data_IF_581071975977
#
_entry.id   IF_581071975977
#
_cell.length_a   1.000
_cell.length_b   1.000
_cell.length_c   1.000
_cell.angle_alpha   90.00
_cell.angle_beta   90.00
_cell.angle_gamma   90.00
#
_symmetry.space_group_name_H-M   'P 1'
#
loop_
_entity.id
_entity.type
_entity.pdbx_description
1 polymer ?
#
# COMPACT_ATOMS: atom_id res chain seq x y z
N UNK A 1 7.37 -35.20 -32.54
CA UNK A 1 7.91 -34.44 -31.54
C UNK A 1 8.10 -32.83 -32.26
N UNK A 2 8.11 -32.60 -33.51
CA UNK A 2 7.77 -31.15 -34.40
C UNK A 2 6.92 -30.62 -33.78
N UNK A 3 5.62 -30.98 -33.42
CA UNK A 3 4.09 -30.71 -33.23
C UNK A 3 4.13 -30.25 -31.72
N UNK A 4 4.69 -30.93 -30.72
CA UNK A 4 4.89 -30.77 -29.03
C UNK A 4 5.96 -29.69 -28.85
N UNK A 5 7.11 -29.33 -29.29
CA UNK A 5 7.91 -28.44 -29.38
C UNK A 5 7.13 -26.77 -29.66
N UNK A 6 6.48 -27.03 -30.94
CA UNK A 6 5.46 -25.80 -31.36
C UNK A 6 4.45 -25.69 -30.39
N UNK A 7 3.80 -26.23 -29.90
CA UNK A 7 2.77 -26.81 -29.13
C UNK A 7 3.15 -25.84 -27.21
N UNK A 8 4.55 -26.26 -27.28
CA UNK A 8 5.45 -26.00 -25.89
C UNK A 8 5.87 -24.11 -25.98
N UNK A 9 6.23 -24.04 -27.15
CA UNK A 9 6.60 -22.53 -27.63
C UNK A 9 5.33 -21.79 -27.38
N UNK A 10 4.05 -21.96 -28.01
CA UNK A 10 2.57 -21.08 -28.39
C UNK A 10 2.56 -21.16 -26.31
N UNK A 11 2.97 -22.25 -25.83
CA UNK A 11 2.27 -21.95 -24.34
C UNK A 11 3.33 -21.00 -23.55
N UNK A 12 4.32 -21.30 -23.48
CA UNK A 12 5.46 -20.36 -23.24
C UNK A 12 5.27 -19.05 -23.61
N UNK A 13 4.47 -18.82 -24.88
CA UNK A 13 4.34 -16.96 -25.46
C UNK A 13 3.28 -16.58 -24.83
N UNK A 14 2.26 -17.35 -24.44
CA UNK A 14 1.32 -17.29 -23.79
C UNK A 14 1.04 -16.77 -22.01
N UNK A 15 1.95 -18.03 -21.19
CA UNK A 15 2.63 -17.70 -20.19
C UNK A 15 3.03 -16.46 -19.98
N UNK A 16 4.03 -16.09 -20.97
CA UNK A 16 4.69 -14.62 -20.76
C UNK A 16 3.77 -13.25 -20.93
N UNK A 17 2.49 -13.64 -21.56
CA UNK A 17 1.54 -12.26 -21.75
C UNK A 17 1.64 -11.46 -20.56
N UNK A 18 2.35 -9.90 -21.08
CA UNK A 18 1.65 -8.89 -19.81
C UNK A 18 0.63 -9.15 -18.90
N UNK A 19 1.06 -9.18 -17.34
CA UNK A 19 -0.38 -8.93 -16.49
C UNK A 19 -1.16 -7.56 -17.01
N UNK A 20 -2.27 -7.40 -16.99
CA UNK A 20 -2.99 -6.39 -17.41
C UNK A 20 -3.10 -5.07 -16.65
N UNK A 21 -3.00 -4.15 -17.12
CA UNK A 21 -3.12 -2.66 -16.13
C UNK A 21 -3.44 -3.10 -14.47
N UNK A 22 -3.29 -2.70 -13.96
CA UNK A 22 -3.75 -2.77 -12.08
C UNK A 22 -4.84 -1.41 -12.36
N UNK A 23 -6.35 -2.16 -12.41
CA UNK A 23 -7.22 -0.65 -12.06
C UNK A 23 -7.68 -0.68 -10.69
N UNK A 24 -7.99 0.86 -10.51
CA UNK A 24 -8.46 1.39 -9.12
C UNK A 24 -9.93 0.51 -9.10
N UNK A 25 -10.23 -0.28 -8.25
CA UNK A 25 -11.86 -1.12 -8.03
C UNK A 25 -12.02 0.10 -6.84
N UNK A 26 -12.11 0.69 -5.32
CA UNK A 26 -12.49 1.57 -4.91
C UNK A 26 -11.55 2.78 -4.82
N UNK A 27 -11.59 3.86 -4.06
CA UNK A 27 -11.21 4.92 -3.87
C UNK A 27 -11.62 5.39 -2.83
N UNK A 28 -11.62 5.63 -1.35
CA UNK A 28 -12.11 6.66 -0.30
C UNK A 28 -10.87 7.71 0.39
N UNK A 29 -11.52 9.21 0.05
CA UNK A 29 -10.79 10.01 0.19
C UNK A 29 -11.54 10.84 0.80
N UNK A 30 -11.28 11.08 2.33
CA UNK A 30 -11.36 12.29 3.39
C UNK A 30 -10.59 13.08 3.49
N UNK A 31 -10.71 14.17 2.78
CA UNK A 31 -9.94 15.57 2.82
C UNK A 31 -11.21 16.63 3.32
N UNK A 32 -12.60 16.34 3.59
CA UNK A 32 -13.11 17.65 3.86
C UNK A 32 -13.49 17.93 5.55
N UNK A 33 -12.94 18.77 5.33
CA UNK A 33 -13.37 19.76 6.92
C UNK A 33 -12.42 19.93 7.66
N UNK A 34 -11.05 19.16 8.15
CA UNK A 34 -10.35 18.97 8.84
C UNK A 34 -9.37 20.49 8.96
N UNK A 35 -10.22 21.24 9.49
CA UNK A 35 -9.21 22.63 9.74
C UNK A 35 -7.94 22.64 10.40
N UNK A 36 -7.30 21.38 11.39
CA UNK A 36 -6.44 20.72 12.43
C UNK A 36 -5.91 20.15 10.96
N UNK A 37 -5.37 19.93 9.98
CA UNK A 37 -4.56 19.43 8.88
C UNK A 37 -4.47 17.99 9.02
N UNK A 38 -5.73 17.32 9.54
CA UNK A 38 -5.66 16.21 9.13
C UNK A 38 -6.08 15.32 8.24
N UNK A 39 -6.06 14.01 7.46
CA UNK A 39 -6.46 13.44 6.41
C UNK A 39 -6.39 11.85 6.64
N UNK A 40 -7.72 11.32 5.84
CA UNK A 40 -7.89 10.27 5.84
C UNK A 40 -8.04 9.42 4.07
N UNK A 41 -7.48 8.56 4.08
CA UNK A 41 -7.79 7.80 2.57
C UNK A 41 -7.66 6.17 2.25
N UNK A 42 -8.38 5.67 2.04
CA UNK A 42 -8.27 3.94 1.30
C UNK A 42 -8.24 3.83 0.10
N UNK A 43 -7.43 2.71 -0.40
CA UNK A 43 -7.77 2.48 -1.62
C UNK A 43 -7.74 1.01 -1.90
N UNK A 44 -8.70 -0.29 -2.65
CA UNK A 44 -8.37 -1.00 -3.41
C UNK A 44 -8.01 -1.60 -4.68
N UNK A 45 -6.97 -1.98 -5.21
CA UNK A 45 -6.69 -2.15 -7.01
C UNK A 45 -7.30 -3.85 -7.16
N UNK A 46 -6.66 -3.75 -8.57
CA UNK A 46 -7.33 -5.17 -8.90
C UNK A 46 -6.33 -6.22 -8.97
N UNK A 47 -5.47 -5.94 -8.29
CA UNK A 47 -4.24 -6.63 -8.14
C UNK A 47 -4.11 -7.23 -6.72
N UNK A 48 -5.49 -7.16 -6.00
CA UNK A 48 -6.02 -7.04 -4.29
C UNK A 48 -4.59 -6.46 -3.81
N UNK A 49 -4.32 -5.65 -3.97
CA UNK A 49 -3.28 -4.73 -3.52
C UNK A 49 -4.57 -3.66 -2.51
N UNK A 50 -4.16 -3.30 -1.64
CA UNK A 50 -5.20 -2.53 -0.32
C UNK A 50 -4.59 -1.79 0.39
N UNK A 51 -4.80 -0.05 0.73
CA UNK A 51 -4.22 0.25 1.63
C UNK A 51 -5.36 1.22 2.38
N UNK A 52 -4.80 1.45 3.28
CA UNK A 52 -5.39 2.78 4.24
C UNK A 52 -4.79 3.26 5.60
N UNK A 53 -5.01 4.83 5.44
CA UNK A 53 -4.57 5.36 6.16
C UNK A 53 -4.89 6.80 6.59
N UNK A 54 -4.53 7.27 8.04
CA UNK A 54 -4.62 8.12 8.81
C UNK A 54 -4.26 9.29 9.44
N UNK A 55 -4.20 10.64 9.11
CA UNK A 55 -2.93 10.93 9.98
C UNK A 55 -3.60 12.10 10.79
N UNK A 56 -3.22 12.52 12.01
CA UNK A 56 -3.36 14.02 12.82
C UNK A 56 -1.83 14.73 12.81
N UNK A 57 -2.59 16.11 12.87
CA UNK A 57 -1.34 16.88 12.73
C UNK A 57 -1.16 16.74 15.01
N UNK A 58 -0.30 17.08 15.11
CA UNK A 58 0.47 17.38 16.54
C UNK A 58 1.59 18.32 16.52
N UNK A 59 1.70 18.85 17.63
CA UNK A 59 2.82 19.48 18.09
C UNK A 59 3.66 18.90 18.72
N UNK A 60 5.57 18.57 18.41
CA UNK A 60 6.55 18.03 18.84
C UNK A 60 7.16 19.12 19.02
N UNK A 61 8.62 18.28 20.03
CA UNK A 61 9.94 18.97 20.13
C UNK A 61 10.47 18.80 19.05
N UNK A 62 11.35 19.63 18.19
CA UNK A 62 12.33 19.42 17.19
C UNK A 62 13.55 19.14 17.87
N UNK A 63 14.99 18.67 17.62
CA UNK A 63 16.28 18.94 17.86
C UNK A 63 16.73 20.18 18.82
N UNK A 64 16.03 21.29 18.63
CA UNK A 64 16.55 22.82 19.57
C UNK A 64 15.06 22.84 20.27
N UNK A 65 14.24 22.06 20.59
CA UNK A 65 13.71 21.83 21.90
C UNK A 65 12.26 23.26 21.20
N UNK A 66 12.17 23.62 19.99
CA UNK A 66 10.75 24.20 19.61
C UNK A 66 9.06 23.22 19.09
N UNK A 67 8.62 24.11 19.51
CA UNK A 67 7.53 23.79 19.34
C UNK A 67 7.33 23.53 17.50
N UNK A 68 7.12 22.60 16.85
CA UNK A 68 6.68 22.52 15.48
C UNK A 68 5.88 21.31 14.89
N UNK A 69 5.17 21.35 14.26
CA UNK A 69 4.10 20.56 13.75
C UNK A 69 4.56 19.46 12.75
N UNK A 70 3.69 18.04 13.16
CA UNK A 70 4.45 17.03 13.03
C UNK A 70 3.13 16.19 12.53
N UNK A 71 3.17 15.27 11.67
CA UNK A 71 1.67 13.88 11.19
C UNK A 71 2.27 12.82 12.15
N UNK A 72 0.96 12.13 13.01
CA UNK A 72 1.05 11.17 13.29
C UNK A 72 0.10 10.27 12.48
N UNK A 73 0.82 9.03 12.04
CA UNK A 73 0.04 8.45 11.22
C UNK A 73 -0.24 7.53 11.51
N UNK A 74 -1.44 6.25 11.18
CA UNK A 74 -1.74 5.20 11.59
C UNK A 74 -2.16 4.61 9.93
N UNK A 75 -1.59 3.61 9.75
CA UNK A 75 -2.54 3.03 8.41
C UNK A 75 -1.98 1.51 8.33
N UNK A 76 -2.57 1.29 7.02
CA UNK A 76 -2.07 -0.91 7.37
C UNK A 76 -2.18 -0.57 5.94
N UNK A 77 -1.43 -1.80 4.91
CA UNK A 77 -1.58 -2.18 3.89
C UNK A 77 -1.52 -3.69 3.38
N UNK A 78 -2.10 -4.02 2.62
CA UNK A 78 -2.01 -5.80 2.03
C UNK A 78 -1.93 -6.11 0.53
N UNK A 79 -0.96 -7.27 0.60
CA UNK A 79 -0.52 -7.18 -0.71
C UNK A 79 -0.40 -8.55 -0.87
N UNK A 80 -0.32 -8.90 -1.86
CA UNK A 80 0.01 -10.56 -2.47
C UNK A 80 1.79 -10.43 -2.61
N UNK A 81 2.60 -11.53 -2.39
CA UNK A 81 4.14 -11.71 -3.22
C UNK A 81 3.82 -12.50 -4.38
N UNK A 82 5.06 -12.85 -5.18
CA UNK A 82 4.90 -13.93 -6.34
C UNK A 82 4.70 -14.87 -6.00
N UNK A 83 5.34 -15.68 -4.79
CA UNK A 83 4.62 -16.48 -4.33
C UNK A 83 3.29 -16.81 -4.06
N UNK A 84 2.46 -16.28 -4.22
CA UNK A 84 1.09 -15.78 -3.97
C UNK A 84 0.61 -15.77 -2.40
N UNK A 85 1.67 -15.53 -1.28
CA UNK A 85 1.39 -15.38 0.02
C UNK A 85 0.79 -13.75 -0.09
N UNK A 86 -0.12 -13.74 0.77
CA UNK A 86 -0.66 -12.36 1.33
C UNK A 86 -0.12 -12.13 2.30
N UNK A 87 0.30 -10.74 2.59
CA UNK A 87 1.21 -9.72 3.76
C UNK A 87 0.12 -8.93 4.00
N UNK A 88 -0.03 -8.73 5.73
CA UNK A 88 -0.65 -7.11 6.33
C UNK A 88 0.33 -6.75 6.91
N UNK A 89 0.49 -5.35 6.47
CA UNK A 89 1.67 -4.38 6.84
C UNK A 89 1.02 -3.16 7.78
N UNK A 90 0.65 -3.64 9.30
CA UNK A 90 0.24 -2.46 10.30
C UNK A 90 1.20 -1.48 10.17
N UNK A 91 1.06 -0.53 10.54
CA UNK A 91 2.49 0.99 10.99
C UNK A 91 1.61 2.09 11.72
N UNK A 92 2.33 2.42 12.33
CA UNK A 92 2.78 3.92 12.54
C UNK A 92 3.66 4.31 12.43
N UNK A 93 3.57 5.54 12.36
CA UNK A 93 4.65 6.94 11.68
C UNK A 93 4.84 8.03 11.97
N UNK A 94 5.69 8.34 12.85
CA UNK A 94 5.59 10.00 13.73
C UNK A 94 6.94 10.51 13.69
N UNK A 95 7.44 11.96 14.75
CA UNK A 95 8.32 12.56 14.81
C UNK A 95 9.57 11.41 14.73
N UNK A 96 9.17 10.06 15.38
CA UNK A 96 10.70 9.29 15.38
C UNK A 96 10.73 7.88 14.09
N UNK A 97 9.75 8.27 13.67
CA UNK A 97 9.41 7.63 11.91
C UNK A 97 9.00 6.56 12.18
N UNK A 98 8.91 5.19 11.21
CA UNK A 98 8.28 4.38 10.74
C UNK A 98 8.33 3.41 11.43
N UNK A 99 7.01 2.68 12.20
CA UNK A 99 6.89 1.50 12.72
C UNK A 99 6.13 0.40 12.19
N UNK A 100 6.70 -0.66 11.88
CA UNK A 100 5.42 -1.95 11.58
C UNK A 100 5.68 -2.77 11.88
N UNK A 101 4.25 -3.69 11.40
CA UNK A 101 4.38 -4.84 11.76
C UNK A 101 3.89 -5.52 11.02
N UNK A 102 4.70 -6.98 10.64
CA UNK A 102 4.08 -7.49 9.18
C UNK A 102 3.55 -8.98 10.09
N UNK A 103 2.36 -9.16 8.95
CA UNK A 103 1.53 -10.51 9.38
C UNK A 103 1.38 -11.41 8.01
N UNK A 104 2.06 -12.36 7.76
CA UNK A 104 1.22 -13.41 6.78
C UNK A 104 -0.54 -13.78 7.11
N UNK A 105 -0.84 -13.39 6.26
CA UNK A 105 -2.29 -14.00 6.14
C UNK A 105 -2.87 -14.92 5.53
#
# INVERSE_FOLDING_TARGET
MKCLIVLAALIAVAACAPQGDIELRNLDIDHAGLVDGSYSFSYDQSDDHKREESAVLKTVKNFDNEDVPALAITGQYEFTDPDGKRYIVKYTADENGFNPTITEA
#
